data_IF_321226325485
#
_entry.id   IF_321226325485
#
_cell.length_a   1.000
_cell.length_b   1.000
_cell.length_c   1.000
_cell.angle_alpha   90.00
_cell.angle_beta   90.00
_cell.angle_gamma   90.00
#
_symmetry.space_group_name_H-M   'P 1'
#
loop_
_entity.id
_entity.type
_entity.pdbx_description
1 polymer ?
#
# COMPACT_ATOMS: atom_id res chain seq x y z
N UNK A 1 21.94 -23.83 6.75
CA UNK A 1 22.67 -22.57 6.75
C UNK A 1 22.50 -20.86 6.89
N UNK A 2 23.09 -20.84 7.88
CA UNK A 2 22.23 -19.30 8.71
C UNK A 2 22.22 -18.27 7.34
N UNK A 3 20.69 -17.46 7.33
CA UNK A 3 21.36 -16.15 6.16
C UNK A 3 22.53 -15.30 6.17
N UNK A 4 23.42 -15.76 7.51
CA UNK A 4 24.31 -14.74 7.57
C UNK A 4 25.96 -15.43 6.87
N UNK A 5 25.42 -16.57 6.86
CA UNK A 5 26.75 -17.36 6.10
C UNK A 5 26.22 -17.23 4.38
N UNK A 6 25.20 -17.10 4.21
CA UNK A 6 24.99 -16.70 2.93
C UNK A 6 25.30 -15.72 2.51
N UNK A 7 24.86 -14.95 3.04
CA UNK A 7 25.65 -13.32 2.37
C UNK A 7 26.55 -12.87 2.88
N UNK A 8 27.81 -13.87 3.09
CA UNK A 8 29.29 -13.64 3.63
C UNK A 8 29.87 -15.05 2.26
N UNK A 9 28.59 -15.45 1.46
CA UNK A 9 29.11 -15.86 0.80
C UNK A 9 28.96 -15.37 -0.64
N UNK A 10 27.99 -14.41 -0.34
CA UNK A 10 28.15 -13.51 -1.97
C UNK A 10 28.94 -12.54 -1.66
N UNK A 11 29.38 -12.02 -0.78
CA UNK A 11 30.47 -10.92 -0.59
C UNK A 11 31.64 -11.82 -1.00
N UNK A 12 32.17 -13.05 -0.46
CA UNK A 12 33.54 -13.94 -1.23
C UNK A 12 33.27 -14.20 -2.53
N UNK A 13 32.31 -13.93 -3.36
CA UNK A 13 31.81 -14.11 -4.73
C UNK A 13 32.80 -13.07 -5.62
N UNK A 14 33.94 -13.58 -5.94
CA UNK A 14 34.78 -12.14 -6.76
C UNK A 14 34.26 -11.86 -8.20
N UNK A 15 33.17 -12.73 -8.96
CA UNK A 15 32.79 -12.28 -10.16
C UNK A 15 31.45 -11.62 -9.70
N UNK A 16 31.40 -11.04 -8.94
CA UNK A 16 30.10 -10.30 -8.34
C UNK A 16 30.73 -8.58 -8.92
N UNK A 17 29.99 -7.51 -9.35
CA UNK A 17 29.82 -6.29 -9.40
C UNK A 17 30.54 -5.68 -8.07
N UNK A 18 31.55 -4.61 -8.09
CA UNK A 18 31.32 -3.95 -6.72
C UNK A 18 30.64 -3.01 -6.71
N UNK A 19 30.10 -2.58 -7.00
CA UNK A 19 28.47 -1.88 -6.83
C UNK A 19 27.67 -2.73 -5.89
N UNK A 20 27.66 -4.22 -6.39
CA UNK A 20 26.78 -5.23 -5.57
C UNK A 20 27.34 -5.79 -4.52
N UNK A 21 28.43 -5.89 -4.97
CA UNK A 21 29.53 -6.13 -3.16
C UNK A 21 29.23 -4.96 -2.27
N UNK A 22 29.18 -3.64 -2.79
CA UNK A 22 29.09 -2.65 -1.35
C UNK A 22 27.70 -2.39 -0.62
N UNK A 23 26.44 -3.18 -1.89
CA UNK A 23 25.35 -2.86 -1.16
C UNK A 23 25.00 -4.14 -0.69
N UNK A 24 25.74 -5.79 -0.66
CA UNK A 24 25.58 -6.44 0.44
C UNK A 24 26.55 -6.03 1.92
N UNK A 25 27.32 -5.42 1.50
CA UNK A 25 27.70 -4.56 2.81
C UNK A 25 27.28 -4.40 3.90
N UNK A 26 26.54 -3.00 2.74
CA UNK A 26 25.96 -2.34 3.72
C UNK A 26 24.39 -2.90 4.29
N UNK A 27 23.88 -3.90 3.84
CA UNK A 27 22.45 -4.85 4.15
C UNK A 27 23.27 -5.76 5.53
N UNK A 28 24.48 -6.37 5.13
CA UNK A 28 25.15 -7.19 5.98
C UNK A 28 25.47 -6.25 7.70
N UNK A 29 25.65 -5.09 7.44
CA UNK A 29 26.18 -3.54 8.60
C UNK A 29 24.77 -3.16 8.74
N UNK A 30 23.22 -3.66 8.53
CA UNK A 30 22.46 -2.73 8.82
C UNK A 30 22.21 -1.28 8.07
N UNK A 31 22.97 -0.86 6.95
CA UNK A 31 23.26 0.31 6.29
C UNK A 31 21.95 0.37 5.62
N UNK A 32 22.03 1.78 5.65
CA UNK A 32 20.48 2.67 4.09
C UNK A 32 21.65 2.37 3.09
N UNK A 33 20.14 1.68 2.33
CA UNK A 33 21.12 2.02 0.42
C UNK A 33 20.73 3.47 0.33
N UNK A 34 21.20 3.63 -0.52
CA UNK A 34 20.42 5.02 -1.61
C UNK A 34 19.60 4.73 -2.62
N UNK A 35 19.11 5.87 -3.71
CA UNK A 35 18.43 5.70 -4.35
C UNK A 35 19.32 5.29 -5.87
N UNK A 36 20.45 5.40 -6.07
CA UNK A 36 21.04 4.92 -7.41
C UNK A 36 21.38 3.52 -6.57
N UNK A 37 21.73 2.86 -5.93
CA UNK A 37 21.62 1.99 -5.43
C UNK A 37 20.28 0.86 -5.48
N UNK A 38 19.39 1.19 -5.23
CA UNK A 38 18.19 1.05 -5.04
C UNK A 38 17.97 0.85 -6.64
N UNK A 39 17.88 1.45 -7.81
CA UNK A 39 17.91 1.60 -9.25
C UNK A 39 18.98 0.49 -9.80
N UNK A 40 19.99 0.94 -9.54
CA UNK A 40 21.05 -0.40 -9.55
C UNK A 40 20.49 -1.55 -9.56
N UNK A 41 20.11 -2.22 -8.42
CA UNK A 41 19.53 -3.09 -7.71
C UNK A 41 18.29 -3.67 -8.97
N UNK A 42 17.32 -3.08 -8.84
CA UNK A 42 16.33 -3.18 -10.31
C UNK A 42 16.79 -3.37 -11.93
N UNK A 43 18.08 -2.85 -12.20
CA UNK A 43 18.66 -3.03 -13.10
C UNK A 43 19.59 -4.31 -13.65
N UNK A 44 20.52 -4.84 -12.82
CA UNK A 44 21.48 -5.31 -12.78
C UNK A 44 21.23 -6.75 -11.56
N UNK A 45 20.88 -6.66 -10.49
CA UNK A 45 20.71 -7.72 -9.50
C UNK A 45 20.17 -8.82 -10.05
N UNK A 46 20.61 -10.04 -9.85
CA UNK A 46 19.86 -11.15 -9.90
C UNK A 46 18.59 -11.65 -8.73
N UNK A 47 17.76 -12.69 -9.12
CA UNK A 47 16.95 -12.82 -8.00
C UNK A 47 17.30 -13.60 -6.86
N UNK A 48 18.57 -14.72 -7.23
CA UNK A 48 19.26 -15.64 -6.19
C UNK A 48 19.92 -14.65 -5.59
N UNK A 49 20.72 -13.24 -5.99
CA UNK A 49 21.26 -12.45 -5.17
C UNK A 49 20.12 -11.42 -4.74
N UNK A 50 18.88 -11.12 -4.60
CA UNK A 50 18.14 -10.16 -4.31
C UNK A 50 17.34 -11.55 -2.82
N UNK A 51 17.03 -12.39 -3.36
CA UNK A 51 16.45 -13.37 -2.59
C UNK A 51 17.12 -13.78 -1.04
N UNK A 52 18.91 -13.89 -1.04
CA UNK A 52 19.92 -13.84 -0.06
C UNK A 52 19.56 -12.32 0.64
N UNK A 53 19.74 -11.24 -0.08
CA UNK A 53 20.03 -10.46 1.27
C UNK A 53 18.11 -9.52 1.43
N UNK A 54 17.35 -9.86 0.94
CA UNK A 54 15.96 -9.83 1.33
C UNK A 54 15.43 -10.47 2.37
N UNK A 55 16.01 -12.18 2.25
CA UNK A 55 15.71 -12.76 3.18
C UNK A 55 16.20 -12.69 4.55
N UNK A 56 17.47 -12.52 3.95
CA UNK A 56 18.48 -11.76 5.68
C UNK A 56 17.50 -10.76 6.37
N UNK A 57 17.25 -9.60 5.79
CA UNK A 57 16.90 -8.80 6.76
C UNK A 57 15.42 -9.12 7.08
N UNK A 58 14.46 -9.86 6.35
CA UNK A 58 13.54 -10.42 6.74
C UNK A 58 13.67 -11.26 7.99
N UNK A 59 14.27 -12.48 7.98
CA UNK A 59 14.74 -12.88 9.12
C UNK A 59 15.29 -12.37 10.34
N UNK A 60 16.15 -11.65 10.21
CA UNK A 60 16.47 -10.91 11.25
C UNK A 60 15.33 -10.04 11.85
N UNK A 61 14.27 -9.32 11.45
CA UNK A 61 13.32 -8.55 11.86
C UNK A 61 12.72 -9.49 12.51
N UNK A 62 12.33 -10.49 11.83
CA UNK A 62 11.27 -11.31 12.08
C UNK A 62 11.04 -13.31 12.26
N UNK A 63 12.63 -13.35 12.09
CA UNK A 63 12.82 -15.01 12.01
C UNK A 63 11.64 -15.23 11.33
N UNK A 64 11.10 -16.97 11.43
CA UNK A 64 9.91 -17.20 11.22
C UNK A 64 8.85 -17.25 11.18
N UNK A 65 8.99 -16.06 11.81
CA UNK A 65 7.03 -15.59 12.03
C UNK A 65 6.22 -15.01 10.70
N UNK A 66 5.18 -15.43 10.22
CA UNK A 66 4.50 -15.22 9.27
C UNK A 66 3.37 -14.48 9.86
N UNK A 67 2.91 -13.07 9.77
CA UNK A 67 2.11 -12.78 10.36
C UNK A 67 0.01 -12.47 9.73
N UNK A 68 -0.74 -13.08 10.10
CA UNK A 68 -2.26 -12.73 9.56
C UNK A 68 -2.98 -12.12 10.32
N UNK A 69 -4.14 -11.16 9.95
CA UNK A 69 -5.08 -11.23 10.96
C UNK A 69 -6.56 -11.80 10.63
N UNK A 70 -7.67 -11.54 10.94
CA UNK A 70 -9.03 -11.72 10.73
C UNK A 70 -9.42 -10.32 10.72
N UNK A 71 -9.97 -9.89 9.14
CA UNK A 71 -10.97 -8.90 8.80
C UNK A 71 -11.39 -9.36 7.79
N UNK A 72 -12.80 -8.40 7.73
CA UNK A 72 -14.04 -8.81 6.18
C UNK A 72 -13.80 -7.36 5.57
N UNK A 73 -14.10 -7.45 4.32
CA UNK A 73 -13.94 -6.09 3.50
C UNK A 73 -16.03 -5.30 3.30
N UNK A 74 -15.96 -4.52 3.41
CA UNK A 74 -16.88 -3.84 3.40
C UNK A 74 -17.05 -2.65 2.04
N UNK A 75 -17.42 -2.99 1.09
CA UNK A 75 -17.35 -1.55 0.00
C UNK A 75 -18.32 -0.65 -0.14
N UNK A 76 -18.52 0.13 0.48
CA UNK A 76 -19.45 1.17 0.07
C UNK A 76 -20.52 1.19 -0.95
N UNK A 77 -19.03 1.82 -2.42
CA UNK A 77 -19.61 1.60 -3.74
C UNK A 77 -18.53 0.95 -4.55
N UNK A 78 -19.32 0.24 -5.80
CA UNK A 78 -18.10 0.13 -6.55
C UNK A 78 -18.06 1.55 -7.65
N UNK A 79 -18.66 2.72 -7.90
CA UNK A 79 -18.61 3.32 -8.73
C UNK A 79 -17.94 4.52 -8.40
N UNK A 80 -17.26 5.39 -9.41
CA UNK A 80 -16.41 6.57 -8.41
C UNK A 80 -15.89 7.58 -9.41
N UNK A 81 -15.68 8.67 -9.24
CA UNK A 81 -15.68 9.93 -10.02
C UNK A 81 -14.28 10.02 -10.90
N UNK A 82 -13.40 9.38 -10.63
CA UNK A 82 -12.03 9.02 -10.81
C UNK A 82 -11.70 8.16 -12.15
N UNK A 83 -10.83 8.49 -12.71
CA UNK A 83 -10.23 7.65 -14.33
C UNK A 83 -9.43 7.10 -13.58
N UNK A 84 -9.24 6.35 -12.97
CA UNK A 84 -7.87 5.57 -12.84
C UNK A 84 -7.70 4.42 -14.38
N UNK A 85 -6.86 4.27 -14.75
CA UNK A 85 -6.65 3.66 -16.07
C UNK A 85 -6.52 2.20 -15.72
N UNK A 86 -5.95 1.68 -14.70
CA UNK A 86 -6.07 0.61 -14.04
C UNK A 86 -7.22 0.41 -13.01
N UNK A 87 -8.12 0.69 -13.08
CA UNK A 87 -9.11 0.33 -12.16
C UNK A 87 -10.25 0.40 -12.94
N UNK A 88 -11.16 -1.42 -12.66
CA UNK A 88 -12.33 -1.36 -13.04
C UNK A 88 -13.59 -0.54 -12.48
N UNK A 89 -13.44 0.48 -11.51
CA UNK A 89 -14.41 1.37 -11.28
C UNK A 89 -14.49 2.90 -11.81
N UNK A 90 -13.45 2.87 -12.77
CA UNK A 90 -13.31 3.98 -13.36
C UNK A 90 -14.40 4.52 -14.22
N UNK A 91 -15.15 5.95 -13.52
CA UNK A 91 -16.10 6.27 -14.74
C UNK A 91 -16.41 5.74 -16.20
N UNK A 92 -15.47 5.88 -16.90
CA UNK A 92 -15.21 5.99 -18.40
C UNK A 92 -15.58 4.54 -18.35
N UNK A 93 -15.45 3.13 -17.68
CA UNK A 93 -15.77 2.13 -18.04
C UNK A 93 -17.39 1.48 -17.21
N UNK A 94 -17.51 2.10 -15.84
CA UNK A 94 -18.62 2.09 -15.23
C UNK A 94 -19.64 2.93 -15.63
N UNK A 95 -21.17 2.53 -16.09
CA UNK A 95 -21.73 3.08 -15.78
C UNK A 95 -22.80 3.30 -13.97
N UNK A 96 -23.84 4.57 -14.27
CA UNK A 96 -24.21 4.46 -12.69
C UNK A 96 -25.17 2.88 -12.56
N UNK A 97 -25.66 2.84 -13.80
CA UNK A 97 -26.74 1.26 -13.90
C UNK A 97 -25.94 -0.08 -13.58
N UNK A 98 -24.42 0.09 -13.59
CA UNK A 98 -23.72 -1.04 -13.70
C UNK A 98 -23.33 -1.36 -12.34
N UNK A 99 -23.43 -0.29 -11.19
CA UNK A 99 -22.71 -0.49 -10.02
C UNK A 99 -23.72 -0.25 -8.79
N UNK A 100 -23.31 -0.08 -7.53
CA UNK A 100 -23.86 -0.06 -6.22
C UNK A 100 -24.03 1.31 -5.73
N UNK A 101 -24.25 2.06 -4.46
CA UNK A 101 -24.13 3.26 -3.67
C UNK A 101 -25.06 2.12 -2.50
N UNK A 102 -24.17 1.69 -1.54
CA UNK A 102 -24.85 1.67 -0.05
C UNK A 102 -25.65 2.43 0.44
N UNK A 103 -26.31 2.21 1.23
CA UNK A 103 -27.09 3.30 2.36
C UNK A 103 -26.43 3.15 3.70
N UNK A 104 -26.54 3.69 4.36
CA UNK A 104 -25.95 3.51 6.15
C UNK A 104 -26.29 2.21 6.44
N UNK A 105 -27.62 2.15 6.17
CA UNK A 105 -28.29 0.82 7.03
C UNK A 105 -27.92 -0.57 5.93
N UNK A 106 -27.66 -0.29 5.06
CA UNK A 106 -27.12 -1.51 4.20
C UNK A 106 -25.77 -1.86 4.70
N UNK A 107 -24.60 -0.47 5.07
CA UNK A 107 -23.22 -0.84 5.71
C UNK A 107 -23.78 -1.52 7.11
N UNK A 108 -24.50 -1.08 7.66
CA UNK A 108 -24.06 -1.66 9.26
C UNK A 108 -24.79 -2.61 9.26
N UNK A 109 -25.88 -2.88 8.13
CA UNK A 109 -26.16 -5.06 7.96
C UNK A 109 -24.92 -5.94 7.78
N UNK A 110 -24.06 -5.17 7.08
CA UNK A 110 -23.27 -6.00 6.15
C UNK A 110 -21.93 -6.23 7.82
N UNK A 111 -21.78 -4.98 8.78
CA UNK A 111 -20.97 -5.37 10.04
C UNK A 111 -21.75 -6.28 10.45
N UNK A 112 -23.17 -5.87 10.61
CA UNK A 112 -24.07 -6.67 11.84
C UNK A 112 -23.61 -8.97 11.58
N UNK A 113 -23.67 -8.83 10.09
CA UNK A 113 -23.29 -9.81 9.30
C UNK A 113 -22.10 -10.91 10.18
N UNK A 114 -20.99 -10.15 10.60
CA UNK A 114 -20.14 -10.69 11.37
C UNK A 114 -20.32 -10.38 12.97
N UNK A 115 -20.99 -10.54 13.16
CA UNK A 115 -21.32 -10.09 14.90
C UNK A 115 -20.65 -11.52 15.68
N UNK A 116 -21.29 -12.44 15.02
CA UNK A 116 -20.67 -13.92 16.18
C UNK A 116 -19.18 -14.18 15.09
N UNK A 117 -18.83 -13.50 14.14
CA UNK A 117 -17.51 -13.38 13.51
C UNK A 117 -16.21 -13.30 14.15
N UNK A 118 -15.42 -14.11 14.46
CA UNK A 118 -13.97 -13.58 14.70
C UNK A 118 -13.52 -13.07 14.30
N UNK A 119 -13.56 -11.73 13.91
CA UNK A 119 -13.24 -10.69 13.08
C UNK A 119 -12.75 -9.40 14.17
N UNK A 120 -11.69 -9.14 13.86
CA UNK A 120 -10.84 -8.51 14.81
C UNK A 120 -10.91 -6.67 14.23
N UNK A 121 -11.30 -6.94 13.05
CA UNK A 121 -11.13 -5.43 11.90
C UNK A 121 -11.95 -5.35 10.75
N UNK A 122 -12.42 -4.68 10.36
CA UNK A 122 -12.99 -3.59 9.21
C UNK A 122 -12.44 -3.31 8.81
N UNK A 123 -12.53 -3.49 7.06
CA UNK A 123 -11.54 -2.99 6.36
C UNK A 123 -12.66 -2.15 5.23
N UNK A 124 -12.44 -0.67 5.36
CA UNK A 124 -13.73 0.26 4.21
C UNK A 124 -12.97 0.29 3.31
N UNK A 125 -12.82 -0.11 1.78
CA UNK A 125 -12.63 0.71 0.73
C UNK A 125 -13.35 1.05 -0.37
N UNK A 126 -13.33 1.30 -1.32
CA UNK A 126 -14.57 1.61 -2.62
C UNK A 126 -13.89 2.43 -3.34
N UNK A 127 -14.89 2.61 -4.37
CA UNK A 127 -15.09 4.13 -4.73
C UNK A 127 -15.25 5.10 -4.32
N UNK A 128 -15.29 6.38 -4.96
CA UNK A 128 -15.65 7.71 -4.59
C UNK A 128 -16.83 8.16 -5.46
N UNK A 129 -18.20 8.67 -4.19
CA UNK A 129 -19.16 9.32 -4.85
C UNK A 129 -19.31 10.18 -3.98
N UNK A 130 -19.74 11.92 -3.98
CA UNK A 130 -20.29 13.13 -3.71
C UNK A 130 -21.00 12.90 -2.23
N UNK A 131 -22.14 11.56 -2.59
CA UNK A 131 -22.57 11.41 -0.76
C UNK A 131 -21.66 10.89 0.09
N UNK A 132 -20.94 10.44 -0.34
CA UNK A 132 -20.16 10.32 1.04
C UNK A 132 -18.51 11.37 1.30
N UNK A 133 -19.87 12.19 2.07
CA UNK A 133 -18.51 13.12 2.75
C UNK A 133 -18.22 12.84 4.34
N UNK A 134 -17.57 14.43 4.26
CA UNK A 134 -17.34 13.97 5.88
C UNK A 134 -18.32 13.87 6.69
N UNK A 135 -19.56 13.95 6.73
CA UNK A 135 -20.91 13.83 7.74
C UNK A 135 -21.09 12.69 8.01
N UNK A 136 -21.28 11.64 6.29
CA UNK A 136 -21.77 10.47 6.51
C UNK A 136 -20.29 9.55 6.87
N UNK A 137 -19.11 9.42 6.63
CA UNK A 137 -18.25 9.01 7.09
C UNK A 137 -18.18 8.74 8.74
N UNK A 138 -17.84 9.98 8.99
CA UNK A 138 -18.44 10.43 10.86
C UNK A 138 -19.04 9.57 11.31
N UNK A 139 -20.29 9.72 10.62
CA UNK A 139 -21.77 8.89 11.74
C UNK A 139 -21.64 7.85 10.81
N UNK A 140 -20.76 6.82 9.85
CA UNK A 140 -20.76 5.85 9.96
C UNK A 140 -19.76 5.09 10.36
N UNK A 141 -18.37 5.93 10.50
CA UNK A 141 -17.27 5.12 11.96
C UNK A 141 -18.22 5.24 13.80
N UNK A 142 -19.09 6.43 13.91
CA UNK A 142 -19.92 6.35 15.33
C UNK A 142 -20.83 5.53 15.47
N UNK A 143 -21.93 5.13 14.35
CA UNK A 143 -22.06 3.85 14.56
C UNK A 143 -21.65 2.57 14.30
N UNK A 144 -20.61 2.18 13.81
CA UNK A 144 -19.90 1.10 14.11
C UNK A 144 -19.08 1.10 15.07
N UNK A 145 -18.47 1.56 15.78
CA UNK A 145 -18.40 1.77 17.06
C UNK A 145 -19.29 1.35 17.87
N UNK A 146 -20.63 2.62 18.32
CA UNK A 146 -21.40 2.17 19.11
C UNK A 146 -22.10 0.52 18.83
N UNK A 147 -22.12 0.20 17.76
CA UNK A 147 -22.65 -1.24 17.77
C UNK A 147 -21.68 -2.15 18.41
N UNK A 148 -20.20 -2.03 17.61
CA UNK A 148 -19.68 -3.26 18.01
C UNK A 148 -17.99 -2.64 18.44
N UNK A 149 -17.94 -2.53 19.68
CA UNK A 149 -17.03 -0.98 20.21
C UNK A 149 -15.78 -2.22 20.08
N UNK A 150 -15.38 -2.92 19.68
CA UNK A 150 -14.33 -4.07 20.03
C UNK A 150 -13.70 -4.06 18.61
N UNK A 151 -14.40 -4.00 17.29
CA UNK A 151 -13.88 -4.14 16.34
C UNK A 151 -12.86 -2.79 15.51
N UNK A 152 -12.29 -3.04 14.98
CA UNK A 152 -11.28 -1.95 14.93
C UNK A 152 -12.06 -1.44 13.73
N UNK A 153 -11.88 -0.33 13.15
CA UNK A 153 -12.07 0.71 12.07
C UNK A 153 -11.22 0.89 10.66
N UNK A 154 -10.96 0.49 10.59
CA UNK A 154 -9.52 0.56 8.96
C UNK A 154 -10.14 0.71 7.78
N UNK A 155 -10.12 2.62 7.76
CA UNK A 155 -11.09 2.65 6.56
C UNK A 155 -10.19 4.11 5.37
N UNK A 156 -10.53 3.71 4.56
CA UNK A 156 -10.95 4.67 3.50
C UNK A 156 -8.82 5.37 3.07
N UNK A 157 -8.67 5.98 2.27
CA UNK A 157 -7.37 6.24 1.69
C UNK A 157 -7.43 8.11 1.44
N UNK A 158 -6.49 8.18 1.29
CA UNK A 158 -6.12 9.99 1.19
C UNK A 158 -6.73 9.94 -0.03
N UNK A 159 -7.05 9.36 -0.98
CA UNK A 159 -8.27 10.09 -2.11
C UNK A 159 -9.18 10.05 -1.81
N UNK A 160 -10.04 8.86 -1.18
CA UNK A 160 -11.50 9.71 -0.13
C UNK A 160 -11.20 10.66 0.89
N UNK A 161 -10.07 10.95 1.44
CA UNK A 161 -10.21 11.87 2.23
C UNK A 161 -9.95 13.37 1.58
N UNK A 162 -9.05 13.21 0.67
CA UNK A 162 -8.71 14.80 -0.11
C UNK A 162 -9.99 15.23 -0.85
N UNK A 163 -10.96 14.16 -0.98
CA UNK A 163 -12.30 14.59 -1.63
C UNK A 163 -13.26 15.33 -0.92
N UNK A 164 -13.45 14.71 0.09
CA UNK A 164 -14.34 14.83 1.23
C UNK A 164 -13.64 15.85 2.12
N UNK A 165 -12.72 16.29 2.41
CA UNK A 165 -12.12 17.72 2.92
C UNK A 165 -12.29 18.90 2.06
N UNK A 166 -11.65 18.10 1.11
CA UNK A 166 -11.53 19.51 -0.12
C UNK A 166 -13.43 20.13 -0.54
N UNK A 167 -13.78 18.90 -0.47
CA UNK A 167 -15.75 19.57 -0.88
C UNK A 167 -15.96 20.26 0.68
N UNK A 168 -15.53 20.01 1.88
CA UNK A 168 -16.03 20.36 3.28
C UNK A 168 -15.60 21.77 3.42
N UNK A 169 -14.14 22.06 2.56
CA UNK A 169 -13.46 23.11 2.78
C UNK A 169 -12.79 23.70 3.84
N UNK A 170 -12.52 22.52 4.42
CA UNK A 170 -11.81 21.92 5.66
C UNK A 170 -10.16 21.49 5.75
N UNK A 171 -9.01 21.84 6.00
CA UNK A 171 -7.70 21.03 5.81
C UNK A 171 -7.34 20.20 6.44
N UNK A 172 -6.53 19.23 6.38
CA UNK A 172 -6.46 17.66 6.41
C UNK A 172 -6.15 17.75 7.72
N UNK A 173 -5.54 18.33 8.53
CA UNK A 173 -5.03 18.56 10.10
C UNK A 173 -6.59 18.02 11.16
N UNK A 174 -7.50 19.16 10.74
CA UNK A 174 -8.83 19.20 10.91
C UNK A 174 -9.65 17.91 10.41
N UNK A 175 -9.50 17.59 9.21
CA UNK A 175 -10.42 16.26 8.97
C UNK A 175 -10.07 15.05 9.68
N UNK A 176 -8.53 15.16 9.53
CA UNK A 176 -8.31 13.62 10.04
C UNK A 176 -8.30 13.58 11.18
N UNK A 177 -8.59 14.91 12.54
CA UNK A 177 -8.82 14.92 13.81
C UNK A 177 -10.42 14.46 13.60
N UNK A 178 -11.13 14.92 12.75
CA UNK A 178 -12.55 15.01 12.95
C UNK A 178 -12.87 13.29 12.73
N UNK A 179 -12.30 12.66 11.72
CA UNK A 179 -12.17 11.19 11.28
C UNK A 179 -11.89 10.25 12.54
N UNK A 180 -10.73 10.46 13.22
CA UNK A 180 -10.47 10.23 14.59
C UNK A 180 -11.08 9.93 15.54
N UNK A 181 -11.99 11.41 15.98
CA UNK A 181 -12.80 11.69 17.03
C UNK A 181 -14.03 10.62 16.54
N UNK A 182 -14.62 10.45 15.33
CA UNK A 182 -15.43 10.18 15.18
C UNK A 182 -15.70 8.34 15.00
N UNK A 183 -14.09 7.87 15.10
CA UNK A 183 -13.93 6.37 15.38
C UNK A 183 -13.09 5.62 14.51
N UNK A 184 -12.47 6.48 13.73
CA UNK A 184 -11.46 5.59 12.69
C UNK A 184 -10.31 5.62 13.29
N UNK A 185 -9.52 4.33 13.33
CA UNK A 185 -8.65 3.96 13.95
C UNK A 185 -7.22 3.78 13.16
N UNK A 186 -7.44 3.28 11.92
CA UNK A 186 -6.21 3.34 11.07
C UNK A 186 -6.72 3.85 9.33
N UNK A 187 -5.69 3.98 8.88
CA UNK A 187 -5.85 3.69 7.24
C UNK A 187 -5.13 2.63 6.80
N UNK A 188 -5.65 2.41 5.38
CA UNK A 188 -5.04 1.35 4.73
C UNK A 188 -4.08 2.47 3.70
N UNK A 189 -3.45 1.64 3.17
CA UNK A 189 -2.61 2.23 2.35
C UNK A 189 -2.30 2.24 0.77
N UNK A 190 -3.90 2.08 0.06
CA UNK A 190 -4.14 2.19 -1.33
C UNK A 190 -4.25 3.66 -1.55
N UNK A 191 -4.00 4.18 -2.95
CA UNK A 191 -4.33 5.38 -3.51
C UNK A 191 -3.46 5.60 -4.06
N UNK A 192 -1.97 5.57 -3.22
CA UNK A 192 -0.74 5.64 -3.63
C UNK A 192 -0.20 5.58 -4.75
N UNK A 193 -0.41 4.63 -5.33
CA UNK A 193 -0.19 3.89 -7.15
C UNK A 193 1.33 4.15 -7.00
N UNK A 194 1.84 5.14 -8.33
CA UNK A 194 3.32 5.82 -8.06
C UNK A 194 2.94 7.48 -8.34
N UNK A 195 3.51 8.09 -7.36
CA UNK A 195 4.08 8.50 -7.02
C UNK A 195 4.41 10.02 -8.33
N UNK A 196 5.14 9.77 -8.80
CA UNK A 196 5.96 10.44 -9.80
C UNK A 196 4.84 11.10 -11.13
N UNK A 197 4.82 12.19 -11.10
CA UNK A 197 3.85 13.16 -11.68
C UNK A 197 3.80 12.29 -13.01
N UNK A 198 5.03 11.96 -13.72
CA UNK A 198 5.23 11.59 -15.19
C UNK A 198 4.62 10.09 -15.45
N UNK A 199 4.21 9.38 -14.57
CA UNK A 199 3.44 8.33 -14.32
C UNK A 199 2.07 8.59 -13.74
N UNK A 200 1.78 9.35 -12.93
CA UNK A 200 0.68 9.50 -12.23
C UNK A 200 -0.60 10.37 -12.85
N UNK A 201 0.26 11.36 -14.44
CA UNK A 201 -0.73 11.65 -15.13
C UNK A 201 -1.25 10.64 -15.87
N UNK A 202 -0.78 9.65 -16.42
CA UNK A 202 -0.76 9.04 -17.30
C UNK A 202 -2.19 8.09 -16.84
N UNK A 203 -2.00 7.62 -15.74
CA UNK A 203 -2.92 6.45 -14.72
C UNK A 203 -3.92 6.99 -13.77
N UNK A 204 -3.58 8.11 -13.64
CA UNK A 204 -4.65 8.56 -12.30
C UNK A 204 -4.51 10.01 -11.90
N UNK A 205 -4.38 10.86 -13.24
CA UNK A 205 -3.99 12.21 -12.56
C UNK A 205 -5.42 13.06 -12.34
N UNK A 206 -7.00 12.65 -12.68
CA UNK A 206 -7.97 13.34 -11.82
C UNK A 206 -7.97 13.25 -10.09
N UNK A 207 -7.35 12.43 -9.56
CA UNK A 207 -7.31 12.02 -7.66
C UNK A 207 -6.11 12.96 -7.55
N UNK A 208 -6.24 12.34 -6.02
CA UNK A 208 -5.01 13.26 -5.21
C UNK A 208 -3.97 13.27 -5.56
N UNK A 209 -2.60 14.21 -5.64
CA UNK A 209 -1.03 13.78 -6.17
C UNK A 209 -0.30 13.04 -4.88
N UNK A 210 0.72 12.60 -5.20
CA UNK A 210 1.55 12.07 -4.30
C UNK A 210 1.52 12.59 -2.91
N UNK A 211 1.78 13.92 -2.99
CA UNK A 211 2.49 14.80 -2.62
C UNK A 211 1.33 15.10 -1.43
N UNK A 212 -0.22 15.38 -1.67
CA UNK A 212 -1.70 14.92 -1.08
C UNK A 212 -1.85 13.97 -0.25
N UNK A 213 -1.42 12.73 -1.16
CA UNK A 213 -1.18 11.38 -0.40
C UNK A 213 -0.78 11.53 0.93
N UNK A 214 0.93 12.00 0.69
CA UNK A 214 1.77 11.60 1.77
C UNK A 214 1.44 12.57 2.99
N UNK A 215 1.02 13.90 2.57
CA UNK A 215 0.07 14.82 3.64
C UNK A 215 -1.09 14.46 4.27
N UNK A 216 -1.72 13.44 3.84
CA UNK A 216 -2.90 12.83 4.95
C UNK A 216 -2.33 12.23 5.46
N UNK A 217 -1.38 11.05 4.99
CA UNK A 217 -0.89 10.71 6.07
C UNK A 217 0.19 10.91 7.16
N UNK A 218 0.60 12.03 6.64
CA UNK A 218 1.63 12.82 7.51
C UNK A 218 0.55 13.84 8.64
N UNK A 219 -0.27 14.12 8.89
CA UNK A 219 -1.59 14.46 9.59
C UNK A 219 -2.12 13.31 10.48
N UNK A 220 -2.39 12.32 9.84
CA UNK A 220 -2.92 10.89 10.57
C UNK A 220 -1.67 10.24 11.47
N UNK A 221 -0.48 10.75 11.26
CA UNK A 221 0.65 9.88 12.19
C UNK A 221 1.32 10.98 12.95
N UNK A 222 1.12 12.43 12.72
CA UNK A 222 0.51 13.79 14.02
C UNK A 222 -0.31 13.33 15.27
N UNK A 223 -1.40 12.63 14.80
CA UNK A 223 -2.36 12.23 15.81
C UNK A 223 -2.10 10.89 16.12
N UNK A 224 -0.63 10.27 16.23
CA UNK A 224 -0.24 9.19 17.02
C UNK A 224 -0.90 7.81 16.29
N UNK A 225 -1.64 7.97 15.15
CA UNK A 225 -2.38 7.11 14.29
C UNK A 225 -1.38 5.85 13.51
N UNK A 226 -1.87 4.91 13.17
CA UNK A 226 -1.36 3.54 12.17
C UNK A 226 -1.72 4.14 10.66
N UNK A 227 -0.79 3.92 9.83
CA UNK A 227 -0.98 3.59 7.95
C UNK A 227 -0.68 2.36 7.89
N UNK A 228 -0.98 1.98 6.53
CA UNK A 228 0.05 1.79 5.77
C UNK A 228 0.65 2.31 4.30
N UNK A 229 1.04 1.53 3.84
CA UNK A 229 1.50 2.10 2.15
C UNK A 229 1.36 1.44 0.90
N UNK A 230 0.87 1.21 -0.18
CA UNK A 230 0.82 0.44 -1.35
C UNK A 230 1.66 1.70 -2.40
N UNK A 231 2.08 0.30 -3.23
CA UNK A 231 3.09 0.56 -4.37
C UNK A 231 2.45 -0.18 -5.72
N UNK A 232 2.07 0.57 -7.04
CA UNK A 232 1.60 -0.21 -7.70
C UNK A 232 2.37 -0.44 -8.74
N UNK A 233 2.54 -1.37 -8.79
CA UNK A 233 3.87 -1.70 -10.24
C UNK A 233 3.38 -2.97 -10.96
N UNK A 234 4.48 -2.84 -12.37
CA UNK A 234 4.84 -3.73 -13.20
C UNK A 234 4.00 -3.44 -14.32
N UNK A 235 3.60 -1.85 -14.27
CA UNK A 235 2.93 -1.28 -15.93
C UNK A 235 3.57 -0.92 -16.62
N UNK A 236 3.41 0.89 -16.85
CA UNK A 236 4.05 1.44 -17.36
C UNK A 236 5.32 2.84 -17.17
N UNK A 237 5.85 1.93 -15.40
CA UNK A 237 6.81 2.73 -14.82
C UNK A 237 7.96 2.22 -15.12
N UNK A 238 9.01 3.10 -15.46
CA UNK A 238 10.16 2.70 -15.11
C UNK A 238 10.76 2.36 -13.83
N UNK A 239 12.20 1.67 -13.78
CA UNK A 239 12.35 1.25 -12.29
C UNK A 239 12.61 2.32 -11.06
N UNK A 240 13.22 3.57 -11.92
CA UNK A 240 13.68 4.57 -11.29
C UNK A 240 11.90 5.56 -10.29
N UNK A 241 10.90 5.09 -11.01
CA UNK A 241 9.68 6.01 -10.61
C UNK A 241 10.01 4.90 -9.24
N UNK A 242 9.90 3.51 -8.99
CA UNK A 242 9.50 2.75 -8.13
C UNK A 242 10.39 2.98 -7.05
N UNK A 243 11.89 3.64 -7.34
CA UNK A 243 13.08 3.85 -6.51
C UNK A 243 12.41 5.62 -5.83
N UNK A 244 11.95 6.10 -6.52
CA UNK A 244 11.08 7.60 -6.06
C UNK A 244 10.15 7.44 -5.30
N UNK A 245 8.83 6.50 -5.85
CA UNK A 245 7.88 6.29 -4.92
C UNK A 245 8.27 5.39 -3.51
N UNK A 246 9.01 4.67 -3.02
CA UNK A 246 9.97 4.09 -2.08
C UNK A 246 10.53 5.57 -1.42
N UNK A 247 11.46 5.96 -1.88
CA UNK A 247 12.64 6.97 -1.35
C UNK A 247 11.33 8.07 -0.48
N UNK A 248 10.05 8.65 -1.19
CA UNK A 248 9.03 9.35 -1.03
C UNK A 248 8.11 8.84 0.42
N UNK A 249 8.40 7.91 0.31
CA UNK A 249 7.76 6.87 1.72
C UNK A 249 8.19 6.76 2.72
N UNK A 250 10.00 6.47 2.41
CA UNK A 250 10.61 6.42 3.52
C UNK A 250 10.91 7.80 4.09
N UNK A 251 11.09 9.04 3.74
CA UNK A 251 11.52 9.88 3.97
C UNK A 251 10.60 10.29 4.95
N UNK A 252 9.14 10.36 4.73
CA UNK A 252 7.56 10.71 5.46
C UNK A 252 7.74 9.78 6.63
N UNK A 253 8.16 7.99 6.36
CA UNK A 253 8.31 7.51 7.76
C UNK A 253 9.60 7.34 8.63
N UNK A 254 10.62 8.38 8.20
CA UNK A 254 11.73 8.92 9.05
C UNK A 254 11.37 9.76 9.50
N UNK A 255 10.31 10.80 9.02
CA UNK A 255 9.38 12.12 10.10
C UNK A 255 8.63 11.80 11.08
N UNK A 256 7.97 10.68 10.17
CA UNK A 256 6.91 10.03 11.42
C UNK A 256 6.74 8.74 11.88
N UNK A 257 7.15 8.30 11.98
CA UNK A 257 7.42 7.00 12.01
C UNK A 257 5.80 6.04 12.30
N UNK A 258 4.72 6.28 11.68
CA UNK A 258 3.72 6.27 11.28
C UNK A 258 3.15 5.02 10.71
N UNK A 259 3.38 4.54 9.95
CA UNK A 259 3.29 3.44 8.72
C UNK A 259 3.68 1.97 9.43
N UNK A 260 2.75 0.95 9.12
CA UNK A 260 3.74 -0.65 9.79
C UNK A 260 4.30 -1.64 8.55
N UNK A 261 3.26 -1.02 7.20
CA UNK A 261 3.35 -2.14 6.18
C UNK A 261 3.65 -1.42 5.03
N UNK A 262 4.46 -1.59 3.73
CA UNK A 262 4.70 -1.60 2.51
C UNK A 262 3.82 -2.61 1.98
N UNK A 263 3.14 -2.00 0.90
CA UNK A 263 2.24 -3.39 -0.01
C UNK A 263 2.53 -3.14 -1.41
N UNK A 264 3.31 -4.33 -2.02
CA UNK A 264 3.68 -3.85 -3.18
C UNK A 264 2.30 -4.33 -4.04
N UNK A 265 1.48 -3.75 -4.67
CA UNK A 265 0.31 -4.16 -5.84
C UNK A 265 0.63 -4.25 -7.08
N UNK A 266 0.97 -5.71 -7.37
CA UNK A 266 0.88 -6.15 -8.94
C UNK A 266 -0.06 -5.42 -9.72
N UNK A 267 0.32 -4.58 -10.81
CA UNK A 267 -0.72 -4.04 -11.98
C UNK A 267 -1.28 -5.43 -12.30
N UNK A 268 -2.72 -6.03 -13.07
CA UNK A 268 -3.41 -6.80 -13.74
C UNK A 268 -4.19 -5.95 -15.10
N UNK A 269 -4.01 -6.66 -16.44
CA UNK A 269 -4.62 -5.91 -17.10
C UNK A 269 -6.18 -6.20 -17.78
N UNK A 270 -6.42 -7.14 -16.38
CA UNK A 270 -8.26 -7.68 -16.95
C UNK A 270 -9.20 -6.48 -16.30
N UNK A 271 -9.69 -6.22 -17.22
CA UNK A 271 -11.19 -5.31 -16.87
C UNK A 271 -11.12 -3.71 -16.99
N UNK A 272 -10.02 -3.36 -17.17
CA UNK A 272 -9.80 -1.96 -17.06
C UNK A 272 -9.04 -1.09 -18.49
N UNK A 273 -8.61 0.10 -18.32
CA UNK A 273 -8.65 0.50 -19.90
C UNK A 273 -6.96 0.40 -20.59
N UNK A 274 -6.29 -0.50 -19.58
CA UNK A 274 -4.82 -0.30 -20.07
C UNK A 274 -4.61 -2.69 -20.18
N UNK A 275 -5.14 -2.84 -20.73
CA UNK A 275 -5.24 -3.93 -21.04
C UNK A 275 -4.54 -4.85 -22.02
N UNK A 276 -3.99 -3.48 -23.00
CA UNK A 276 -2.41 -3.56 -23.72
C UNK A 276 -1.41 -3.73 -23.10
N UNK A 277 -1.54 -3.57 -21.36
CA UNK A 277 -0.21 -3.56 -20.87
C UNK A 277 0.20 -4.47 -20.39
N UNK A 278 1.47 -5.22 -20.56
CA UNK A 278 1.69 -6.47 -20.30
C UNK A 278 1.99 -6.99 -18.84
N UNK A 279 1.62 -8.08 -18.11
CA UNK A 279 2.05 -7.96 -16.78
C UNK A 279 3.27 -8.19 -16.63
N UNK A 280 3.65 -7.96 -15.40
CA UNK A 280 4.87 -8.40 -14.50
C UNK A 280 4.91 -9.69 -14.76
N UNK A 281 6.56 -10.86 -14.65
CA UNK A 281 6.50 -11.81 -14.63
C UNK A 281 6.33 -12.50 -13.08
N UNK A 282 6.87 -13.26 -12.72
CA UNK A 282 6.99 -13.94 -11.15
C UNK A 282 8.18 -13.67 -10.54
N UNK A 283 8.83 -14.08 -11.54
CA UNK A 283 10.50 -13.50 -10.97
C UNK A 283 10.52 -11.94 -11.00
N UNK A 284 9.94 -11.05 -12.03
CA UNK A 284 10.25 -9.35 -11.55
C UNK A 284 9.23 -9.48 -10.31
N UNK A 285 8.47 -10.12 -10.00
CA UNK A 285 7.37 -9.96 -8.53
C UNK A 285 8.19 -10.14 -7.41
N UNK A 286 9.16 -11.85 -7.37
CA UNK A 286 9.97 -11.84 -6.07
C UNK A 286 10.91 -10.99 -6.09
N UNK A 287 11.58 -10.10 -7.22
CA UNK A 287 12.42 -9.81 -7.29
C UNK A 287 12.21 -8.10 -6.62
N UNK A 288 11.03 -7.56 -7.00
CA UNK A 288 10.16 -6.34 -6.39
C UNK A 288 10.48 -6.32 -4.67
N UNK A 289 9.87 -7.55 -4.30
CA UNK A 289 9.36 -7.97 -2.96
C UNK A 289 10.46 -7.99 -2.24
N UNK A 290 11.91 -8.13 -2.78
CA UNK A 290 13.22 -8.26 -2.51
C UNK A 290 13.82 -6.74 -2.07
N UNK A 291 14.07 -6.15 -2.91
CA UNK A 291 14.06 -5.10 -3.12
C UNK A 291 13.04 -3.97 -2.20
N UNK A 292 12.09 -4.45 -2.42
CA UNK A 292 11.19 -3.37 -1.48
C UNK A 292 11.67 -3.94 0.29
N UNK A 293 11.76 -5.01 0.76
CA UNK A 293 12.74 -5.44 1.97
C UNK A 293 13.84 -4.64 2.20
N UNK A 294 14.78 -5.15 1.08
CA UNK A 294 16.08 -3.99 1.33
C UNK A 294 16.01 -2.46 1.52
N UNK A 295 15.11 -1.92 0.69
CA UNK A 295 14.92 -0.72 0.06
C UNK A 295 14.51 -0.02 1.69
N UNK A 296 13.15 -0.47 2.40
CA UNK A 296 12.30 -0.41 2.84
C UNK A 296 12.51 -0.25 4.44
N UNK A 297 13.99 0.08 4.55
CA UNK A 297 14.73 -0.31 5.92
C UNK A 297 13.77 0.28 7.19
N UNK A 298 13.12 1.10 7.24
CA UNK A 298 12.49 1.72 8.58
C UNK A 298 10.87 1.44 8.18
N UNK A 299 10.54 0.33 7.22
CA UNK A 299 9.38 -0.30 7.60
C UNK A 299 9.73 -1.42 8.35
N UNK A 300 8.53 -1.93 9.18
CA UNK A 300 8.67 -3.24 9.90
C UNK A 300 8.25 -3.96 9.09
N UNK A 301 7.13 -4.31 8.03
CA UNK A 301 6.51 -5.29 7.70
C UNK A 301 6.24 -5.14 5.97
N UNK A 302 6.67 -6.06 4.87
CA UNK A 302 6.37 -5.98 3.75
C UNK A 302 5.14 -6.98 3.83
N UNK A 303 4.02 -6.69 3.16
CA UNK A 303 3.18 -7.57 2.96
C UNK A 303 2.42 -8.08 1.48
N UNK A 304 2.36 -9.09 1.10
CA UNK A 304 1.47 -9.91 0.24
C UNK A 304 0.02 -10.57 0.11
N UNK A 305 -0.81 -9.85 -0.70
CA UNK A 305 -2.17 -10.17 -0.29
C UNK A 305 -2.26 -11.51 -1.47
N UNK A 306 -2.09 -13.35 -0.79
CA UNK A 306 -2.85 -13.96 -1.24
C UNK A 306 -3.29 -13.85 -2.39
N UNK A 307 -4.81 -13.60 -2.34
CA UNK A 307 -5.63 -13.36 -3.62
C UNK A 307 -5.41 -12.50 -4.78
N UNK A 308 -4.18 -12.09 -4.51
CA UNK A 308 -3.36 -11.14 -5.80
C UNK A 308 -2.82 -11.41 -6.33
N UNK A 309 -2.16 -12.82 -6.11
CA UNK A 309 -0.96 -13.57 -6.97
C UNK A 309 -1.21 -15.21 -6.88
N UNK A 310 -0.02 -15.73 -7.25
CA UNK A 310 -0.52 -17.19 -6.85
C UNK A 310 -0.22 -17.41 -5.52
N UNK A 311 -0.63 -19.02 -5.32
CA UNK A 311 -0.31 -19.05 -3.92
C UNK A 311 1.66 -19.32 -3.43
N UNK A 312 2.01 -20.24 -4.88
CA UNK A 312 3.41 -20.28 -5.19
C UNK A 312 4.42 -18.88 -4.61
N UNK A 313 3.54 -18.18 -5.25
CA UNK A 313 4.03 -16.77 -5.39
C UNK A 313 4.09 -15.73 -3.93
N UNK A 314 2.72 -16.22 -3.41
CA UNK A 314 2.64 -15.54 -1.90
C UNK A 314 3.55 -16.54 -1.30
N UNK A 315 4.02 -17.44 -0.88
CA UNK A 315 4.70 -18.35 -0.41
C UNK A 315 6.56 -17.60 -0.40
N UNK A 316 6.85 -17.49 -1.65
CA UNK A 316 8.26 -16.85 -1.59
C UNK A 316 7.93 -15.88 -1.73
N UNK A 317 7.33 -14.74 -1.42
CA UNK A 317 7.50 -13.19 -1.40
C UNK A 317 7.81 -12.57 -0.08
#
# INVERSE_FOLDING_TARGET
MNTTEQVEKILADTSLSTELQNIAHKVLNKERITFDEGVYLYEHAELGYLGVLGNFIREEKHGDKTYFNRNFHLEPTNLCVYDCKFCSYSRLIKQKEEGWALTMEQMLDIVKKYDDEPVTEVHIVGGVLPQYDVAFYSALFTAIRAHRPDLHVKALTPVEYHYIFKKAKIDYATGMKLMKDAGLQSMPGGGAEIFHPEIREQIAKDKCTGEQWLAIHEEWHKLGMRSNATMLYGHIEEFKHRVDHMEKLRDLQDRTGGFQTFIPLKFRNQHNQMSNVAESSVIEDLRNYAIARIYMDNFDHIKAYWAMISRETAQLS
#
